data_IF_516788162098
#
_entry.id   IF_516788162098
#
_cell.length_a   1.000
_cell.length_b   1.000
_cell.length_c   1.000
_cell.angle_alpha   90.00
_cell.angle_beta   90.00
_cell.angle_gamma   90.00
#
_symmetry.space_group_name_H-M   'P 1'
#
loop_
_entity.id
_entity.type
_entity.pdbx_description
1 polymer ?
#
# COMPACT_ATOMS: atom_id res chain seq x y z
N UNK A 1 -36.27 4.02 -11.33
CA UNK A 1 -34.70 3.48 -11.16
C UNK A 1 -33.98 2.89 -12.70
N UNK A 2 -33.20 3.19 -13.40
CA UNK A 2 -32.58 2.73 -14.50
C UNK A 2 -32.09 1.56 -14.25
N UNK A 3 -32.57 0.28 -14.87
CA UNK A 3 -31.86 -1.58 -14.83
C UNK A 3 -30.79 -1.06 -15.26
N UNK A 4 -30.01 -1.13 -14.00
CA UNK A 4 -28.56 -1.30 -14.10
C UNK A 4 -28.25 -2.74 -15.37
N UNK A 5 -27.10 -2.27 -16.15
CA UNK A 5 -26.81 -2.99 -17.47
C UNK A 5 -26.24 -4.28 -16.67
N UNK A 6 -26.46 -5.98 -17.24
CA UNK A 6 -26.12 -7.25 -16.52
C UNK A 6 -24.79 -7.09 -16.71
N UNK A 7 -23.95 -6.46 -17.92
CA UNK A 7 -22.34 -6.30 -18.36
C UNK A 7 -21.70 -5.65 -17.54
N UNK A 8 -22.26 -4.37 -16.70
CA UNK A 8 -21.48 -3.26 -15.77
C UNK A 8 -21.49 -3.98 -14.17
N UNK A 9 -22.72 -4.71 -14.31
CA UNK A 9 -22.86 -5.44 -12.72
C UNK A 9 -21.57 -6.50 -12.79
N UNK A 10 -21.86 -7.45 -13.85
CA UNK A 10 -20.40 -8.11 -13.83
C UNK A 10 -19.46 -7.58 -13.73
N UNK A 11 -18.96 -6.99 -14.30
CA UNK A 11 -17.36 -6.03 -14.07
C UNK A 11 -17.27 -5.29 -13.00
N UNK A 12 -18.44 -5.09 -12.07
CA UNK A 12 -18.17 -4.62 -10.67
C UNK A 12 -17.98 -6.03 -9.42
N UNK A 13 -18.56 -6.58 -9.89
CA UNK A 13 -18.14 -7.98 -9.55
C UNK A 13 -16.73 -8.61 -9.57
N UNK A 14 -16.27 -8.59 -10.39
CA UNK A 14 -14.88 -8.69 -11.17
C UNK A 14 -13.90 -8.16 -10.01
N UNK A 15 -14.27 -6.66 -10.58
CA UNK A 15 -13.58 -6.00 -9.88
C UNK A 15 -13.54 -5.90 -8.18
N UNK A 16 -14.35 -6.31 -7.46
CA UNK A 16 -14.55 -6.55 -6.24
C UNK A 16 -14.07 -7.53 -5.86
N UNK A 17 -13.83 -8.75 -6.84
CA UNK A 17 -13.19 -9.74 -6.27
C UNK A 17 -11.86 -9.81 -6.62
N UNK A 18 -11.28 -9.02 -7.33
CA UNK A 18 -9.85 -8.28 -7.59
C UNK A 18 -9.42 -7.45 -6.09
N UNK A 19 -10.10 -6.45 -5.79
CA UNK A 19 -9.66 -5.64 -4.61
C UNK A 19 -9.94 -6.98 -3.48
N UNK A 20 -10.67 -7.52 -3.23
CA UNK A 20 -10.61 -8.54 -2.01
C UNK A 20 -9.89 -9.69 -2.26
N UNK A 21 -9.17 -10.42 -3.07
CA UNK A 21 -7.96 -11.17 -3.53
C UNK A 21 -6.89 -9.88 -2.95
N UNK A 22 -6.61 -8.69 -3.47
CA UNK A 22 -5.58 -8.16 -3.20
C UNK A 22 -5.23 -7.35 -1.95
N UNK A 23 -6.52 -7.79 -0.99
CA UNK A 23 -6.60 -7.30 0.80
C UNK A 23 -7.81 -5.91 0.79
N UNK A 24 -7.61 -5.59 0.18
CA UNK A 24 -9.11 -4.61 0.31
C UNK A 24 -9.61 -4.65 1.49
N UNK A 25 -9.86 -3.68 2.74
CA UNK A 25 -10.71 -3.40 3.46
C UNK A 25 -12.33 -3.13 2.58
N UNK A 26 -12.79 -3.59 3.62
CA UNK A 26 -15.02 -3.29 3.09
C UNK A 26 -15.23 -1.81 2.58
N UNK A 27 -14.37 -0.54 3.62
CA UNK A 27 -14.73 0.76 3.03
C UNK A 27 -13.84 1.31 2.24
N UNK A 28 -12.94 0.52 1.46
CA UNK A 28 -12.13 0.65 -0.20
C UNK A 28 -13.45 0.44 -1.08
N UNK A 29 -13.83 -1.22 -0.98
CA UNK A 29 -14.53 -1.79 -1.76
C UNK A 29 -16.04 -0.96 -1.76
N UNK A 30 -16.69 -0.14 -0.67
CA UNK A 30 -17.83 0.32 -0.73
C UNK A 30 -17.54 2.29 -1.46
N UNK A 31 -16.48 2.31 -1.29
CA UNK A 31 -15.93 3.50 -2.18
C UNK A 31 -15.87 3.30 -3.54
N UNK A 32 -15.18 2.10 -3.67
CA UNK A 32 -14.15 1.71 -5.57
C UNK A 32 -15.81 0.88 -6.45
N UNK A 33 -16.75 0.59 -5.58
CA UNK A 33 -17.20 -0.56 -6.22
C UNK A 33 -19.07 -0.25 -5.78
N UNK A 34 -19.64 -0.19 -6.95
CA UNK A 34 -21.22 0.14 -6.79
C UNK A 34 -22.27 -1.04 -6.48
N UNK A 35 -21.61 -1.81 -5.78
CA UNK A 35 -22.46 -3.44 -5.18
C UNK A 35 -22.91 -2.80 -3.87
N UNK A 36 -23.94 -3.17 -3.42
CA UNK A 36 -24.41 -3.37 -2.19
C UNK A 36 -23.46 -3.94 -0.89
N UNK A 37 -23.57 -2.91 0.33
CA UNK A 37 -22.88 -3.28 1.36
C UNK A 37 -23.07 -4.93 1.39
N UNK A 38 -24.37 -5.59 1.71
CA UNK A 38 -24.33 -7.15 2.07
C UNK A 38 -24.12 -7.60 1.10
N UNK A 39 -23.54 -7.72 -0.27
CA UNK A 39 -23.23 -8.14 -1.62
C UNK A 39 -21.53 -8.23 -1.43
N UNK A 40 -20.81 -7.27 -1.00
CA UNK A 40 -19.47 -7.17 -0.53
C UNK A 40 -19.29 -7.87 0.42
N UNK A 41 -20.10 -7.99 1.71
CA UNK A 41 -19.72 -8.69 2.78
C UNK A 41 -20.28 -10.35 2.53
N UNK A 42 -21.23 -10.80 1.49
CA UNK A 42 -21.02 -11.68 1.04
C UNK A 42 -19.74 -12.77 0.03
N UNK A 43 -19.43 -11.54 -0.47
CA UNK A 43 -18.25 -12.04 -1.36
C UNK A 43 -17.34 -12.03 -0.81
N UNK A 44 -17.30 -11.47 0.38
CA UNK A 44 -16.15 -11.48 1.11
C UNK A 44 -15.94 -12.79 1.86
N UNK A 45 -16.48 -13.37 2.42
CA UNK A 45 -17.26 -14.45 3.02
C UNK A 45 -16.68 -15.71 2.15
N UNK A 46 -16.82 -15.55 0.42
CA UNK A 46 -16.75 -16.71 -0.03
C UNK A 46 -15.55 -17.07 -0.43
N UNK A 47 -15.01 -16.02 -0.85
CA UNK A 47 -13.54 -15.64 -1.41
C UNK A 47 -13.02 -15.91 0.13
N UNK A 48 -12.78 -15.47 0.69
CA UNK A 48 -11.75 -15.59 1.91
C UNK A 48 -12.02 -16.51 3.25
N UNK A 49 -13.43 -16.74 3.48
CA UNK A 49 -13.86 -17.30 4.47
C UNK A 49 -14.36 -17.03 5.66
N UNK A 50 -14.04 -15.99 5.80
CA UNK A 50 -14.19 -14.90 6.95
C UNK A 50 -14.80 -13.71 6.69
N UNK A 51 -14.88 -12.74 7.82
CA UNK A 51 -15.65 -11.62 7.49
C UNK A 51 -14.80 -10.52 7.43
N UNK A 52 -14.59 -9.82 6.36
CA UNK A 52 -13.93 -8.27 6.51
C UNK A 52 -13.21 -7.78 7.17
N UNK A 53 -11.82 -7.39 7.57
CA UNK A 53 -11.20 -6.92 9.12
C UNK A 53 -11.76 -5.78 9.09
N UNK A 54 -12.36 -5.42 10.20
CA UNK A 54 -13.02 -3.93 11.25
C UNK A 54 -11.48 -3.32 11.52
N UNK A 55 -12.14 -1.60 11.86
CA UNK A 55 -11.16 -0.74 11.78
C UNK A 55 -11.40 0.44 11.31
N UNK A 56 -10.83 1.40 11.57
CA UNK A 56 -10.85 2.97 10.65
C UNK A 56 -9.69 2.20 9.53
N UNK A 57 -10.24 3.42 8.61
CA UNK A 57 -8.90 3.56 7.31
C UNK A 57 -7.90 4.64 7.87
N UNK A 58 -6.60 4.23 7.84
CA UNK A 58 -5.51 5.32 8.09
C UNK A 58 -6.07 6.82 7.93
N UNK A 59 -5.91 7.62 8.70
CA UNK A 59 -6.64 9.35 8.89
C UNK A 59 -5.25 10.29 8.78
N UNK A 60 -3.90 9.78 9.37
CA UNK A 60 -2.80 10.45 9.61
C UNK A 60 -1.81 10.01 8.64
N UNK A 61 -0.79 11.19 8.16
CA UNK A 61 0.09 10.45 6.69
C UNK A 61 1.31 10.26 7.84
N UNK A 62 1.52 10.54 9.15
CA UNK A 62 2.72 9.91 9.86
C UNK A 62 3.28 8.84 9.48
N UNK A 63 2.51 7.78 9.44
CA UNK A 63 3.17 6.52 9.24
C UNK A 63 3.56 6.02 7.45
N UNK A 64 3.27 7.35 6.25
CA UNK A 64 3.77 6.60 5.33
C UNK A 64 5.62 7.65 5.37
N UNK A 65 5.58 8.23 6.40
CA UNK A 65 6.59 9.31 6.35
C UNK A 65 8.06 8.36 7.61
N UNK A 66 7.63 7.43 7.98
CA UNK A 66 8.29 6.38 9.07
C UNK A 66 9.52 5.77 8.11
N UNK A 67 10.83 5.41 8.54
CA UNK A 67 11.99 4.69 7.57
C UNK A 67 10.98 3.97 6.57
N UNK A 68 10.77 2.77 7.29
CA UNK A 68 10.74 1.52 6.38
C UNK A 68 9.25 1.76 5.40
N UNK A 69 8.19 2.36 6.25
CA UNK A 69 7.13 2.48 5.47
C UNK A 69 7.05 3.52 4.75
N UNK A 70 8.12 4.56 4.85
CA UNK A 70 8.11 5.58 3.33
C UNK A 70 9.10 4.64 2.34
N UNK A 71 9.83 3.90 2.47
CA UNK A 71 10.87 2.88 1.24
C UNK A 71 9.58 2.36 0.64
N UNK A 72 8.69 1.83 1.43
CA UNK A 72 7.46 1.28 0.42
C UNK A 72 6.46 1.98 -0.33
N UNK A 73 6.27 2.72 0.77
CA UNK A 73 5.40 4.35 0.41
C UNK A 73 5.82 4.60 -1.50
N UNK A 74 7.30 5.47 -1.06
CA UNK A 74 7.62 5.57 -2.06
C UNK A 74 7.76 5.03 -3.30
N UNK A 75 8.53 3.39 -3.00
CA UNK A 75 8.29 2.56 -4.42
C UNK A 75 6.76 2.79 -5.03
N UNK A 76 5.70 1.84 -3.93
CA UNK A 76 4.81 2.21 -4.54
C UNK A 76 3.97 3.73 -5.42
N UNK A 77 4.00 4.86 -4.88
CA UNK A 77 3.64 5.88 -5.46
C UNK A 77 4.48 6.19 -6.48
N UNK A 78 5.92 6.28 -6.65
CA UNK A 78 6.49 5.83 -8.10
C UNK A 78 6.15 5.19 -8.84
N UNK A 79 5.84 3.91 -8.55
CA UNK A 79 4.79 2.77 -10.11
C UNK A 79 3.92 4.06 -10.17
N UNK A 80 2.85 4.34 -9.33
CA UNK A 80 1.51 4.55 -9.70
C UNK A 80 1.80 5.74 -10.52
N UNK A 81 2.66 6.43 -10.29
CA UNK A 81 3.01 8.01 -11.21
C UNK A 81 3.42 7.37 -12.46
N UNK A 82 4.45 6.65 -12.95
CA UNK A 82 4.77 6.27 -13.97
C UNK A 82 3.75 5.42 -14.88
N UNK A 83 2.53 4.97 -14.20
CA UNK A 83 1.57 4.14 -14.93
C UNK A 83 0.70 5.33 -15.32
N UNK A 84 0.39 6.00 -14.23
CA UNK A 84 -0.45 7.25 -14.81
C UNK A 84 0.12 8.06 -16.27
N UNK A 85 1.16 8.79 -15.47
CA UNK A 85 1.89 9.06 -16.50
C UNK A 85 2.16 8.90 -18.16
N UNK A 86 2.52 7.47 -18.12
CA UNK A 86 2.83 6.59 -19.52
C UNK A 86 1.93 5.73 -19.82
N UNK A 87 1.09 5.00 -18.96
CA UNK A 87 0.53 3.87 -19.13
C UNK A 87 -0.51 4.65 -19.41
N UNK A 88 -1.42 5.71 -19.33
CA UNK A 88 -2.75 6.10 -19.24
C UNK A 88 -3.87 5.53 -18.19
N UNK A 89 -3.08 4.80 -17.35
CA UNK A 89 -3.80 4.19 -15.95
C UNK A 89 -4.34 4.79 -15.25
N UNK A 90 -5.95 4.80 -14.64
CA UNK A 90 -6.59 5.72 -14.26
C UNK A 90 -7.58 5.24 -13.03
N UNK A 91 -7.79 6.40 -12.01
CA UNK A 91 -8.57 5.36 -11.06
C UNK A 91 -8.23 4.41 -10.31
N UNK A 92 -9.03 3.70 -9.80
CA UNK A 92 -8.20 2.66 -8.83
C UNK A 92 -8.07 1.14 -9.87
N UNK A 93 -7.80 1.29 -10.82
CA UNK A 93 -7.32 0.51 -11.86
C UNK A 93 -5.81 0.74 -12.08
N UNK A 94 -5.25 1.82 -11.90
CA UNK A 94 -4.03 1.93 -11.26
C UNK A 94 -3.43 1.57 -9.92
N UNK A 95 -4.01 2.22 -9.23
CA UNK A 95 -4.01 1.72 -8.14
C UNK A 95 -3.71 -0.24 -7.46
N UNK A 96 -4.45 -0.62 -8.24
CA UNK A 96 -4.46 -2.29 -8.38
C UNK A 96 -3.04 -2.66 -9.55
N UNK A 97 -3.05 -2.01 -10.24
CA UNK A 97 -1.89 -2.41 -11.55
C UNK A 97 -0.44 -2.11 -10.39
N UNK A 98 -0.28 -0.60 -10.12
CA UNK A 98 0.83 -0.31 -9.24
C UNK A 98 1.22 -1.22 -8.01
N UNK A 99 -0.15 -1.56 -7.20
CA UNK A 99 0.46 -1.96 -6.36
C UNK A 99 0.82 -3.94 -6.52
N UNK A 100 0.28 -4.39 -7.55
CA UNK A 100 1.04 -5.59 -8.32
C UNK A 100 1.77 -5.49 -8.35
N UNK A 101 2.62 -4.76 -9.39
CA UNK A 101 3.78 -4.29 -9.41
C UNK A 101 4.70 -3.97 -7.92
N UNK A 102 4.29 -3.22 -7.16
CA UNK A 102 4.98 -3.36 -5.92
C UNK A 102 5.21 -4.56 -4.90
N UNK A 103 4.11 -5.52 -5.20
CA UNK A 103 4.69 -6.46 -4.65
C UNK A 103 5.28 -7.27 -5.41
N UNK A 104 5.47 -7.56 -6.96
CA UNK A 104 6.66 -8.14 -6.97
C UNK A 104 8.07 -7.46 -7.17
N UNK A 105 8.42 -6.52 -6.28
CA UNK A 105 9.32 -5.67 -6.28
C UNK A 105 9.69 -5.83 -4.89
N UNK A 106 8.56 -5.89 -3.91
CA UNK A 106 8.72 -6.22 -2.64
C UNK A 106 7.68 -7.25 -1.86
N UNK A 107 8.04 -8.51 -2.59
CA UNK A 107 7.41 -9.52 -1.74
C UNK A 107 7.91 -9.62 -0.40
N UNK A 108 6.03 -10.05 0.19
CA UNK A 108 6.22 -10.49 1.80
C UNK A 108 6.62 -11.57 2.21
N UNK A 109 7.49 -11.50 3.11
CA UNK A 109 8.17 -12.89 3.81
C UNK A 109 7.10 -14.12 3.46
N UNK A 110 7.35 -15.42 3.40
CA UNK A 110 6.42 -16.13 3.76
C UNK A 110 5.32 -16.21 4.85
N UNK A 111 4.36 -16.39 4.69
CA UNK A 111 3.49 -16.26 5.47
C UNK A 111 3.06 -14.79 6.15
N UNK A 112 3.54 -13.97 5.99
CA UNK A 112 3.61 -12.36 6.57
C UNK A 112 2.37 -11.58 5.29
N UNK A 113 1.67 -10.83 5.86
CA UNK A 113 0.97 -9.56 4.93
C UNK A 113 1.95 -8.60 4.62
N UNK A 114 1.84 -8.09 3.50
CA UNK A 114 3.00 -6.99 2.75
C UNK A 114 2.71 -5.65 3.71
N UNK A 115 3.89 -5.51 4.02
CA UNK A 115 3.83 -3.72 5.09
C UNK A 115 2.87 -2.40 4.71
N UNK A 116 3.18 -2.44 3.08
CA UNK A 116 1.75 -1.40 2.68
C UNK A 116 0.98 -2.44 1.93
N UNK A 117 -0.23 -2.35 2.63
CA UNK A 117 -1.71 -3.20 2.07
C UNK A 117 -2.35 -2.36 1.13
N UNK A 118 -2.54 -3.05 0.29
CA UNK A 118 -3.62 -2.20 -0.67
C UNK A 118 -4.40 -1.36 0.23
N UNK A 119 -4.93 -1.59 0.98
CA UNK A 119 -5.97 -0.17 1.55
C UNK A 119 -4.97 1.13 1.95
N UNK A 120 -4.05 0.92 2.54
CA UNK A 120 -2.67 1.93 2.72
C UNK A 120 -2.30 2.77 1.53
N UNK A 121 -2.33 1.69 0.81
CA UNK A 121 -1.48 1.90 -0.60
C UNK A 121 -2.94 3.02 -1.27
N UNK A 122 -3.93 2.42 -1.61
CA UNK A 122 -4.80 3.59 -1.98
C UNK A 122 -5.43 4.80 -1.05
N UNK A 123 -4.89 4.78 0.15
CA UNK A 123 -5.12 6.08 0.91
C UNK A 123 -3.87 6.82 0.99
N UNK A 124 -2.35 6.10 0.52
CA UNK A 124 -1.66 7.03 -0.21
C UNK A 124 -1.58 7.98 -1.15
N UNK A 125 -2.74 7.25 -2.33
CA UNK A 125 -3.15 8.29 -3.38
C UNK A 125 -3.68 9.20 -3.17
N UNK A 126 -4.95 9.03 -2.09
CA UNK A 126 -5.49 9.96 -1.62
C UNK A 126 -5.17 10.86 -0.92
N UNK A 127 -3.87 10.60 0.07
CA UNK A 127 -3.15 12.06 0.38
C UNK A 127 -2.26 12.64 -0.45
N UNK A 128 -1.97 11.90 -1.55
CA UNK A 128 -1.14 12.22 -2.82
C UNK A 128 -2.31 13.50 -3.58
N UNK A 129 -3.74 13.55 -3.64
CA UNK A 129 -4.80 13.88 -4.50
C UNK A 129 -5.31 15.26 -3.46
N UNK A 130 -5.14 14.99 -1.74
CA UNK A 130 -5.68 16.22 -0.86
C UNK A 130 -4.34 16.97 -0.57
N UNK A 131 -3.00 16.94 -1.23
CA UNK A 131 -1.93 17.91 -1.28
C UNK A 131 -1.73 17.76 0.41
N UNK A 132 -1.73 16.37 0.84
CA UNK A 132 -0.91 15.96 2.07
C UNK A 132 0.00 15.09 2.25
N UNK A 133 0.43 15.19 1.10
CA UNK A 133 1.85 14.73 1.25
C UNK A 133 2.62 14.82 -0.42
N UNK A 134 3.91 14.83 -0.46
CA UNK A 134 4.48 14.72 -2.12
C UNK A 134 5.47 14.44 -1.53
N UNK A 135 6.28 14.61 -3.22
CA UNK A 135 7.65 13.88 -3.18
C UNK A 135 8.78 14.71 -3.64
N UNK A 136 9.93 14.73 -2.68
CA UNK A 136 11.03 15.17 -2.61
C UNK A 136 12.07 14.35 -3.13
N UNK A 137 12.73 14.96 -3.89
CA UNK A 137 14.37 14.26 -4.64
C UNK A 137 15.44 13.98 -3.20
N UNK A 138 15.63 12.86 -3.14
CA UNK A 138 16.89 12.90 -2.46
C UNK A 138 18.51 13.14 -2.94
N UNK A 139 18.89 14.05 -1.86
CA UNK A 139 19.63 15.21 -2.27
C UNK A 139 21.49 14.35 -2.34
N UNK A 140 21.65 13.00 -2.04
CA UNK A 140 22.60 11.83 -2.66
C UNK A 140 22.28 11.17 -3.44
N UNK A 141 21.36 10.38 -3.53
CA UNK A 141 20.75 9.41 -4.51
C UNK A 141 20.04 9.53 -5.50
N UNK A 142 19.19 11.27 -5.49
CA UNK A 142 18.17 11.24 -6.78
C UNK A 142 17.20 10.31 -6.79
N UNK A 143 16.80 9.71 -5.82
CA UNK A 143 15.64 9.11 -5.86
C UNK A 143 14.54 10.19 -5.46
N UNK A 144 13.17 9.62 -5.70
CA UNK A 144 12.03 10.27 -5.13
C UNK A 144 11.35 9.70 -4.15
N UNK A 145 11.16 10.62 -3.47
CA UNK A 145 10.63 9.46 -2.08
C UNK A 145 9.42 11.00 -1.00
N UNK A 146 8.19 9.96 -1.11
CA UNK A 146 7.18 10.46 -0.33
C UNK A 146 7.81 11.49 1.48
N UNK A 147 7.40 12.76 1.16
CA UNK A 147 7.60 13.84 2.19
C UNK A 147 6.31 14.35 2.54
N UNK A 148 6.06 14.82 3.71
CA UNK A 148 4.93 15.73 4.24
C UNK A 148 5.35 16.81 3.28
N UNK A 149 3.85 17.72 2.40
CA UNK A 149 3.38 18.99 1.83
C UNK A 149 4.38 20.05 2.44
N UNK A 150 4.20 20.14 3.93
CA UNK A 150 4.28 20.96 4.91
C UNK A 150 6.19 21.22 5.11
N UNK A 151 6.62 20.07 4.69
CA UNK A 151 8.29 19.66 5.01
C UNK A 151 9.29 20.23 3.85
N UNK A 152 9.32 21.21 4.30
CA UNK A 152 10.68 22.74 3.27
C UNK A 152 11.79 22.29 3.54
N UNK A 153 12.09 21.11 4.08
CA UNK A 153 13.56 20.51 3.57
C UNK A 153 14.19 20.69 2.50
N UNK A 154 14.79 21.74 2.11
CA UNK A 154 15.66 21.48 1.14
C UNK A 154 16.78 20.50 1.06
N UNK A 155 17.25 20.00 1.99
CA UNK A 155 17.93 18.81 1.84
C UNK A 155 17.84 17.68 2.63
N UNK A 156 16.36 17.10 1.96
CA UNK A 156 16.16 16.02 2.24
C UNK A 156 17.00 14.76 1.74
N UNK A 157 17.37 13.87 2.69
CA UNK A 157 18.49 12.69 2.36
C UNK A 157 17.10 11.35 3.04
N UNK A 158 17.43 10.49 1.99
CA UNK A 158 16.31 9.71 2.14
C UNK A 158 16.62 8.07 3.30
N UNK A 159 15.73 7.57 3.49
CA UNK A 159 16.33 6.65 4.58
C UNK A 159 17.10 5.08 4.33
N UNK A 160 17.18 5.15 2.60
CA UNK A 160 18.56 3.95 1.67
C UNK A 160 19.71 4.94 2.26
N UNK A 161 19.59 5.83 1.97
CA UNK A 161 20.96 6.69 1.56
C UNK A 161 21.45 7.26 3.36
N UNK A 162 20.47 7.07 3.84
CA UNK A 162 21.12 7.59 5.78
C UNK A 162 19.51 6.94 6.54
N UNK A 163 20.35 5.67 7.05
CA UNK A 163 19.86 4.86 7.71
C UNK A 163 19.49 5.39 9.02
N UNK A 164 17.57 5.37 9.55
CA UNK A 164 18.17 5.96 11.34
C UNK A 164 18.94 4.91 12.33
N UNK A 165 19.36 5.30 13.17
CA UNK A 165 20.15 5.14 14.32
C UNK A 165 19.52 3.58 14.82
N UNK A 166 18.10 3.74 14.53
CA UNK A 166 17.61 2.31 15.65
C UNK A 166 17.08 1.80 14.40
N UNK A 167 17.44 1.51 13.64
CA UNK A 167 16.99 0.52 12.17
C UNK A 167 17.79 -0.81 12.58
N UNK A 168 16.45 -1.51 11.98
CA UNK A 168 16.84 -3.23 12.40
C UNK A 168 17.25 -3.37 13.94
N UNK A 169 16.87 -2.30 14.90
CA UNK A 169 16.85 -2.99 16.33
C UNK A 169 15.73 -3.49 17.14
N UNK A 170 14.62 -3.93 16.20
CA UNK A 170 13.28 -3.93 16.72
C UNK A 170 13.67 -5.44 17.54
N UNK A 171 12.47 -5.48 18.47
CA UNK A 171 12.73 -6.92 19.15
C UNK A 171 12.62 -7.90 18.26
N UNK A 172 11.42 -8.07 17.51
CA UNK A 172 12.02 -8.88 15.99
C UNK A 172 13.46 -9.59 15.56
N UNK A 173 13.70 -8.34 14.86
CA UNK A 173 15.44 -8.49 14.64
C UNK A 173 16.16 -8.74 15.30
N UNK A 174 16.20 -8.56 16.60
CA UNK A 174 17.29 -9.18 17.69
C UNK A 174 16.71 -10.43 17.43
N UNK A 175 15.70 -11.12 17.91
CA UNK A 175 15.64 -12.57 18.28
C UNK A 175 15.83 -13.36 17.03
N UNK A 176 15.30 -12.65 15.67
CA UNK A 176 15.98 -13.43 15.08
C UNK A 176 17.55 -13.51 14.34
N UNK A 177 17.71 -12.93 15.01
CA UNK A 177 19.72 -12.15 15.13
C UNK A 177 20.22 -13.72 15.97
N UNK A 178 19.44 -13.74 17.24
CA UNK A 178 19.91 -14.35 17.86
C UNK A 178 19.70 -15.95 17.80
N UNK A 179 18.48 -16.34 16.54
CA UNK A 179 18.22 -17.67 15.95
C UNK A 179 19.39 -18.33 15.30
N UNK A 180 19.93 -17.10 14.55
CA UNK A 180 20.42 -17.24 13.49
C UNK A 180 22.67 -18.04 13.88
N UNK A 181 22.35 -18.17 15.37
CA UNK A 181 24.25 -18.19 15.94
C UNK A 181 23.96 -19.75 16.34
N UNK A 182 24.53 -20.15 14.93
CA UNK A 182 25.13 -21.98 15.12
C UNK A 182 25.40 -22.21 16.40
N UNK A 183 25.57 -23.23 17.23
CA UNK A 183 26.83 -23.38 18.09
C UNK A 183 27.80 -23.41 17.62
N UNK A 184 28.65 -22.86 17.74
CA UNK A 184 30.35 -23.52 17.77
C UNK A 184 30.66 -24.46 19.03
N UNK A 185 30.64 -25.62 18.30
CA UNK A 185 30.87 -26.67 19.31
C UNK A 185 31.91 -27.13 19.24
N UNK A 186 33.03 -26.42 20.52
CA UNK A 186 34.07 -26.78 20.86
C UNK A 186 34.95 -28.39 20.42
#
# INVERSE_FOLDING_TARGET
MAKKSVVSEAQEIQLAIELIQLGARLQLLETEVSLSRERLLNLYKELKGVSPPKGMLPFSTDWFITWQPNIHSSLFINIHKFLVDHAGATGIEAVMKAYKLYLEQMPPEAGEEPLLSLTRAWTLVRFFSSKMLDMAPCGKCGGKFVVNCLDLNADYVCGLCHMPSRAGKTKKARDEAAAVVPGVVA
#
